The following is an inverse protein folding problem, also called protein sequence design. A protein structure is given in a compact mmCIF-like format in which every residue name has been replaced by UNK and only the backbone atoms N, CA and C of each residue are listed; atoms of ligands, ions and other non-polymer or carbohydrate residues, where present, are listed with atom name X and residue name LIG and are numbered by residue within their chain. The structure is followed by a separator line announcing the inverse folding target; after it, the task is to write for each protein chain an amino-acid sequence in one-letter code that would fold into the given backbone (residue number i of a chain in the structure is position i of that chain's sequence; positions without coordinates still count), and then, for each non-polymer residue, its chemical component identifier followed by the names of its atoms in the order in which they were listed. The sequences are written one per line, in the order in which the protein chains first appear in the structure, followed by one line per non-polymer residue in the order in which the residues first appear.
data_IF_956347754482
#
_entry.id   IF_956347754482
#
_cell.length_a   1.000
_cell.length_b   1.000
_cell.length_c   1.000
_cell.angle_alpha   90.00
_cell.angle_beta   90.00
_cell.angle_gamma   90.00
#
_symmetry.space_group_name_H-M   'P 1'
#
loop_
_entity.id
_entity.type
_entity.pdbx_description
1 polymer ?
#
# COMPACT_ATOMS: atom_id res chain seq x y z
N UNK A 1 1.41 0.54 2.98
CA UNK A 1 0.36 0.27 1.48
C UNK A 1 -0.57 2.07 1.38
N UNK A 2 -1.08 1.55 2.01
CA UNK A 2 -2.48 2.88 2.18
C UNK A 2 -1.60 4.15 2.22
N UNK A 3 -0.72 3.99 3.21
CA UNK A 3 -0.02 5.26 3.88
C UNK A 3 0.58 5.63 2.61
N UNK A 4 1.24 5.04 1.43
CA UNK A 4 2.10 5.28 0.22
C UNK A 4 1.13 5.86 -0.80
N UNK A 5 -0.03 5.33 -0.80
CA UNK A 5 -0.99 5.76 -1.66
C UNK A 5 -1.56 7.16 -1.17
N UNK A 6 -1.79 7.29 -0.30
CA UNK A 6 -2.33 8.62 0.51
C UNK A 6 -1.32 10.01 0.11
N UNK A 7 0.03 9.27 0.50
CA UNK A 7 1.03 10.29 0.41
C UNK A 7 1.14 11.00 -1.25
N UNK A 8 0.67 9.80 -2.22
CA UNK A 8 1.01 10.08 -3.81
C UNK A 8 -0.31 10.59 -4.00
N UNK A 9 -1.68 10.24 -3.78
CA UNK A 9 -2.70 11.21 -4.13
C UNK A 9 -3.06 12.41 -3.68
N UNK A 10 -1.91 12.74 -2.29
CA UNK A 10 -2.66 14.17 -1.95
C UNK A 10 -1.26 15.09 -2.52
N UNK A 11 -0.34 14.49 -3.32
CA UNK A 11 0.52 14.91 -4.05
C UNK A 11 2.14 15.27 -3.40
N UNK A 12 2.06 14.78 -1.84
CA UNK A 12 3.05 14.91 -0.98
C UNK A 12 4.72 13.66 -1.60
N UNK A 13 4.08 12.64 -2.06
CA UNK A 13 4.89 11.76 -3.13
C UNK A 13 5.01 12.56 -4.45
N UNK A 14 5.62 13.00 -5.52
CA UNK A 14 6.09 13.40 -6.64
C UNK A 14 6.56 12.21 -7.13
N UNK A 15 6.05 12.35 -8.68
CA UNK A 15 6.34 11.18 -10.02
C UNK A 15 7.53 10.87 -10.09
N UNK A 16 8.65 11.52 -9.56
CA UNK A 16 9.88 11.24 -9.27
C UNK A 16 10.68 10.45 -8.15
N UNK A 17 9.97 10.39 -7.24
CA UNK A 17 9.73 9.79 -6.01
C UNK A 17 9.24 8.54 -5.52
N UNK A 18 8.21 8.05 -6.13
CA UNK A 18 7.52 7.28 -6.49
C UNK A 18 8.10 5.72 -5.71
N UNK A 19 9.00 5.29 -6.24
CA UNK A 19 9.95 4.00 -5.87
C UNK A 19 10.38 4.04 -4.67
N UNK A 20 11.33 5.62 -4.28
CA UNK A 20 12.34 5.60 -3.35
C UNK A 20 11.01 5.48 -2.33
N UNK A 21 9.93 6.17 -2.29
CA UNK A 21 9.21 6.43 -0.75
C UNK A 21 8.65 5.18 -0.72
N UNK A 22 8.21 4.42 -1.62
CA UNK A 22 7.39 3.01 -1.45
C UNK A 22 8.54 1.79 -0.13
N UNK A 23 9.69 2.24 -0.82
CA UNK A 23 10.92 1.38 -0.23
C UNK A 23 11.55 2.42 1.17
N UNK A 24 11.00 3.32 1.13
CA UNK A 24 11.52 4.27 2.43
C UNK A 24 10.55 3.84 3.54
N UNK A 25 9.25 3.92 3.25
CA UNK A 25 8.18 3.33 4.13
C UNK A 25 8.01 1.81 4.27
N UNK A 26 8.68 1.07 3.74
CA UNK A 26 8.76 -0.46 3.84
C UNK A 26 10.01 -0.88 5.23
N UNK A 27 11.25 0.16 4.36
CA UNK A 27 12.12 -0.07 5.29
C UNK A 27 11.50 0.30 7.21
N UNK A 28 11.27 1.68 7.12
CA UNK A 28 11.00 2.22 8.15
C UNK A 28 9.38 1.63 9.19
N UNK A 29 8.79 0.49 8.49
CA UNK A 29 7.77 0.22 9.21
C UNK A 29 7.43 -1.12 9.22
N UNK A 30 8.25 -2.17 8.13
CA UNK A 30 8.23 -3.45 8.29
C UNK A 30 9.53 -4.09 8.55
N UNK A 31 10.75 -3.35 8.45
CA UNK A 31 11.59 -3.90 8.75
C UNK A 31 12.42 -4.87 7.25
N UNK A 32 12.18 -4.46 6.06
CA UNK A 32 12.48 -5.16 4.90
C UNK A 32 13.39 -4.41 3.95
N UNK A 33 14.13 -4.61 3.66
CA UNK A 33 15.33 -4.10 2.65
C UNK A 33 14.80 -5.04 1.22
N UNK A 34 14.94 -3.87 -0.15
CA UNK A 34 15.35 -4.91 -1.68
C UNK A 34 16.42 -5.65 -1.08
N UNK A 35 16.82 -6.97 -2.07
CA UNK A 35 18.18 -7.56 -2.00
C UNK A 35 18.75 -7.34 -2.99
N UNK A 36 18.25 -5.96 -3.76
CA UNK A 36 19.51 -5.07 -5.19
C UNK A 36 18.85 -4.01 -4.65
N UNK A 37 19.76 -2.91 -5.08
CA UNK A 37 19.39 -1.47 -5.36
C UNK A 37 18.10 -0.94 -6.47
N UNK A 38 17.62 -0.35 -6.13
CA UNK A 38 16.51 0.02 -6.81
C UNK A 38 16.96 1.70 -7.22
N UNK A 39 15.76 2.02 -8.23
CA UNK A 39 15.82 3.49 -8.87
C UNK A 39 14.40 3.61 -8.93
N UNK A 40 14.20 4.37 -9.67
CA UNK A 40 13.04 5.43 -9.93
C UNK A 40 12.34 4.83 -11.53
N UNK A 41 13.23 4.16 -12.03
CA UNK A 41 12.96 3.17 -13.06
C UNK A 41 12.35 2.13 -12.66
N UNK A 42 11.83 1.72 -11.95
CA UNK A 42 11.62 0.44 -11.43
C UNK A 42 10.63 1.26 -10.84
N UNK A 43 9.47 0.15 -10.24
CA UNK A 43 7.57 0.12 -9.85
C UNK A 43 7.09 -0.57 -8.84
N UNK A 44 7.91 -1.10 -8.07
CA UNK A 44 7.92 -2.08 -7.28
C UNK A 44 6.32 -1.88 -6.06
N UNK A 45 5.81 -0.95 -5.86
CA UNK A 45 4.42 -1.08 -5.19
C UNK A 45 3.15 -1.10 -6.55
N UNK A 46 3.96 -1.20 -8.17
CA UNK A 46 2.70 -2.11 -8.81
C UNK A 46 2.79 -3.78 -8.63
N UNK A 47 3.68 -4.34 -8.28
CA UNK A 47 3.83 -4.89 -8.16
C UNK A 47 2.67 -6.17 -7.42
N UNK A 48 2.18 -5.16 -6.33
CA UNK A 48 0.87 -5.62 -5.80
C UNK A 48 -0.83 -5.69 -6.30
N UNK A 49 -1.16 -6.60 -6.17
CA UNK A 49 -2.03 -6.42 -7.08
C UNK A 49 -3.25 -5.33 -6.50
N UNK A 50 -3.57 -5.52 -5.23
CA UNK A 50 -4.05 -4.49 -4.85
C UNK A 50 -3.94 -2.89 -5.05
N UNK A 51 -2.37 -2.79 -5.24
CA UNK A 51 -2.07 -1.46 -6.09
C UNK A 51 -2.29 -1.00 -7.82
N UNK A 52 -2.11 -2.15 -8.36
CA UNK A 52 -2.49 -2.30 -9.94
C UNK A 52 -4.41 -1.96 -10.23
N UNK A 53 -4.61 -2.93 -9.39
CA UNK A 53 -6.18 -3.39 -9.57
C UNK A 53 -6.90 -1.79 -8.63
N UNK A 54 -6.16 -0.49 -8.12
CA UNK A 54 -6.97 0.23 -7.92
C UNK A 54 -7.42 -0.03 -6.31
N UNK A 55 -7.64 -1.38 -5.81
CA UNK A 55 -7.74 -1.57 -4.76
C UNK A 55 -7.66 -1.29 -3.63
N UNK A 56 -8.37 -0.86 -2.62
CA UNK A 56 -8.24 -0.12 -1.18
C UNK A 56 -7.60 -1.47 -0.24
N UNK A 57 -6.74 -1.53 0.83
CA UNK A 57 -5.91 -2.15 1.48
C UNK A 57 -6.14 -1.77 3.24
N UNK A 58 -6.24 -0.82 3.34
CA UNK A 58 -6.77 -0.95 4.89
C UNK A 58 -8.14 -1.59 5.41
N UNK A 59 -8.72 -2.43 4.69
CA UNK A 59 -9.91 -2.89 4.70
C UNK A 59 -9.13 -4.41 5.94
N UNK A 60 -8.17 -4.77 5.38
CA UNK A 60 -7.53 -5.85 6.19
C UNK A 60 -6.34 -5.25 7.61
N UNK A 61 -6.05 -3.92 7.53
CA UNK A 61 -5.74 -3.67 8.77
C UNK A 61 -7.08 -3.37 9.71
N UNK A 62 -7.87 -2.87 9.50
CA UNK A 62 -9.29 -2.37 10.11
C UNK A 62 -9.48 -3.87 10.66
N UNK A 63 -9.68 -4.65 9.59
CA UNK A 63 -10.40 -5.94 10.08
C UNK A 63 -9.84 -6.79 11.02
N UNK A 64 -8.84 -6.85 10.80
CA UNK A 64 -7.91 -7.73 11.95
C UNK A 64 -8.03 -7.13 13.41
N UNK A 65 -8.48 -5.87 13.89
CA UNK A 65 -8.36 -5.07 14.65
C UNK A 65 -9.95 -5.58 15.55
N UNK A 66 -10.90 -5.21 14.49
CA UNK A 66 -12.20 -5.76 15.05
C UNK A 66 -12.35 -6.99 15.18
N UNK A 67 -11.98 -8.12 14.48
CA UNK A 67 -11.99 -9.57 14.61
C UNK A 67 -11.49 -9.72 16.06
N UNK A 68 -10.69 -9.45 16.77
CA UNK A 68 -10.44 -9.21 18.06
C UNK A 68 -11.00 -8.70 19.25
N UNK A 69 -11.31 -7.67 18.31
CA UNK A 69 -12.42 -6.56 19.37
C UNK A 69 -14.17 -7.63 19.72
N UNK A 70 -14.74 -8.18 18.39
CA UNK A 70 -15.92 -8.86 18.21
C UNK A 70 -15.45 -10.19 19.23
N UNK A 71 -14.35 -11.10 19.10
CA UNK A 71 -14.05 -12.11 19.39
C UNK A 71 -13.82 -12.01 20.75
N UNK A 72 -13.28 -10.78 21.80
CA UNK A 72 -13.41 -10.59 23.07
C UNK A 72 -14.65 -10.62 23.60
N UNK A 73 -15.54 -9.34 23.29
CA UNK A 73 -16.90 -9.26 23.38
C UNK A 73 -17.83 -10.47 23.54
N UNK A 74 -17.67 -11.17 22.18
CA UNK A 74 -18.75 -12.59 22.22
C UNK A 74 -18.10 -13.39 22.97
N UNK A 75 -16.49 -13.66 23.77
CA UNK A 75 -16.11 -14.43 24.34
C UNK A 75 -16.42 -14.43 25.75
N UNK A 76 -16.54 -13.16 26.08
CA UNK A 76 -17.08 -12.42 27.70
C UNK A 76 -18.50 -12.75 27.78
N UNK A 77 -19.44 -13.32 26.77
CA UNK A 77 -20.90 -13.87 26.92
C UNK A 77 -20.49 -15.19 27.02
N UNK A 78 -19.66 -15.97 26.33
CA UNK A 78 -19.47 -17.42 25.73
C UNK A 78 -18.90 -18.09 26.89
N UNK A 79 -17.76 -17.80 27.26
CA UNK A 79 -16.76 -18.06 28.18
C UNK A 79 -15.53 -17.66 28.98
N UNK A 80 -16.54 -16.59 29.81
CA UNK A 80 -15.35 -15.01 30.31
C UNK A 80 -14.70 -15.44 31.30
N UNK A 81 -14.34 -17.03 31.67
CA UNK A 81 -12.90 -17.29 32.32
C UNK A 81 -12.12 -18.38 31.49
N UNK A 82 -12.15 -18.40 30.23
CA UNK A 82 -11.56 -19.27 29.38
C UNK A 82 -10.46 -17.93 29.16
N UNK A 83 -8.86 -17.79 28.42
CA UNK A 83 -8.37 -17.15 27.59
C UNK A 83 -8.70 -17.05 26.43
N UNK A 84 -8.51 -15.64 25.91
CA UNK A 84 -9.25 -15.53 24.81
C UNK A 84 -8.67 -16.23 23.30
N UNK A 85 -7.33 -17.04 23.55
CA UNK A 85 -7.18 -17.43 22.53
C UNK A 85 -7.51 -18.86 22.89
N UNK A 86 -8.36 -19.11 23.88
CA UNK A 86 -8.54 -20.92 23.99
C UNK A 86 -10.11 -20.63 24.12
N UNK A 87 -10.86 -19.33 23.56
CA UNK A 87 -12.09 -19.74 23.47
C UNK A 87 -12.94 -19.95 22.48
N UNK A 88 -14.09 -20.76 22.36
CA UNK A 88 -15.22 -21.24 21.38
C UNK A 88 -16.46 -20.64 21.70
N UNK A 89 -17.08 -20.08 20.91
CA UNK A 89 -18.43 -19.62 20.77
C UNK A 89 -19.74 -20.62 20.57
N UNK A 90 -19.27 -21.37 20.23
CA UNK A 90 -19.48 -22.70 19.34
C UNK A 90 -21.33 -22.97 20.66
N UNK A 91 -22.40 -23.69 19.92
CA UNK A 91 -23.16 -23.62 20.65
C UNK A 91 -23.77 -22.21 21.92
N UNK A 92 -23.13 -21.36 21.82
CA UNK A 92 -23.77 -20.85 22.87
C UNK A 92 -24.47 -19.02 22.41
N UNK A 93 -25.85 -19.42 22.32
CA UNK A 93 -27.12 -18.96 21.96
C UNK A 93 -27.24 -17.28 21.99
N UNK A 94 -26.66 -16.79 23.36
CA UNK A 94 -26.22 -15.58 23.74
C UNK A 94 -25.35 -15.01 22.79
N UNK A 95 -24.32 -15.07 22.41
CA UNK A 95 -23.62 -14.73 21.57
C UNK A 95 -23.85 -14.54 20.23
N UNK A 96 -24.38 -15.43 19.72
CA UNK A 96 -25.16 -15.65 18.36
C UNK A 96 -26.23 -14.73 18.30
N UNK A 97 -26.66 -14.33 19.36
CA UNK A 97 -28.45 -13.20 19.07
C UNK A 97 -27.89 -11.73 18.93
N UNK A 98 -26.46 -11.71 19.77
CA UNK A 98 -25.73 -10.73 19.57
C UNK A 98 -24.81 -10.55 18.53
N UNK A 99 -24.49 -11.11 17.64
CA UNK A 99 -23.86 -11.11 16.60
C UNK A 99 -24.99 -11.07 15.66
N UNK A 100 -26.13 -11.23 15.43
CA UNK A 100 -27.26 -11.70 14.68
C UNK A 100 -27.70 -10.37 14.70
N UNK A 101 -28.15 -9.87 15.62
CA UNK A 101 -28.79 -8.41 16.08
C UNK A 101 -27.57 -7.16 14.91
N UNK A 102 -26.08 -7.24 15.56
CA UNK A 102 -25.51 -6.25 14.82
C UNK A 102 -25.73 -6.57 13.58
N UNK A 103 -25.48 -7.68 12.85
CA UNK A 103 -25.24 -7.88 11.40
C UNK A 103 -26.29 -7.58 10.46
N UNK A 104 -27.53 -7.98 11.33
CA UNK A 104 -28.94 -7.57 10.48
C UNK A 104 -28.83 -6.34 9.93
N UNK A 105 -28.34 -5.15 10.91
CA UNK A 105 -28.36 -3.93 10.40
C UNK A 105 -27.73 -3.49 9.46
N UNK A 106 -26.72 -4.31 8.31
CA UNK A 106 -26.00 -3.87 7.49
C UNK A 106 -25.40 -2.71 7.48
N UNK A 107 -25.56 -1.66 6.60
CA UNK A 107 -25.27 -0.41 5.99
C UNK A 107 -26.25 0.39 6.62
N UNK A 108 -27.16 -0.21 7.19
CA UNK A 108 -28.33 0.78 8.20
C UNK A 108 -27.64 2.01 9.12
N UNK A 109 -26.93 1.84 9.35
CA UNK A 109 -26.45 2.28 10.78
C UNK A 109 -25.09 2.81 10.55
N UNK A 110 -24.42 3.99 10.95
CA UNK A 110 -23.38 3.48 11.17
C UNK A 110 -22.50 3.25 12.09
N UNK A 111 -21.18 2.12 11.59
CA UNK A 111 -20.56 1.52 11.93
C UNK A 111 -20.14 1.38 13.77
N UNK A 112 -20.20 2.76 14.00
CA UNK A 112 -20.10 2.80 15.61
C UNK A 112 -20.98 2.54 16.69
N UNK A 113 -22.35 2.46 15.84
CA UNK A 113 -23.27 2.37 16.32
C UNK A 113 -23.81 1.10 16.54
N UNK A 114 -23.20 0.27 15.35
CA UNK A 114 -23.21 -1.55 15.10
C UNK A 114 -22.32 -2.06 16.18
N UNK A 115 -21.21 -1.58 16.05
CA UNK A 115 -20.08 -2.02 16.62
C UNK A 115 -20.37 -1.73 18.76
N UNK A 116 -20.78 -0.76 18.85
CA UNK A 116 -21.72 -0.63 20.35
C UNK A 116 -22.53 -1.67 20.66
N UNK A 117 -23.44 -1.79 19.93
CA UNK A 117 -24.72 -3.10 20.09
C UNK A 117 -23.61 -4.61 20.35
N UNK A 118 -21.76 -4.63 20.01
CA UNK A 118 -21.47 -6.04 19.52
C UNK A 118 -20.58 -5.97 20.89
N UNK A 119 -19.90 -4.91 21.16
CA UNK A 119 -18.75 -4.54 22.24
C UNK A 119 -18.77 -4.05 23.22
N UNK A 120 -20.25 -3.04 23.28
CA UNK A 120 -20.30 -2.34 24.23
C UNK A 120 -19.37 -0.66 24.14
N UNK A 121 -18.73 -0.37 23.36
CA UNK A 121 -17.91 0.78 22.94
C UNK A 121 -18.21 0.94 21.04
N UNK A 122 -17.98 2.36 20.75
CA UNK A 122 -18.37 2.86 19.76
C UNK A 122 -16.92 3.18 19.16
N UNK A 123 -15.43 2.81 19.61
CA UNK A 123 -13.89 2.80 19.63
C UNK A 123 -13.26 1.64 19.01
N UNK A 124 -12.81 1.58 18.04
CA UNK A 124 -12.13 0.44 17.86
C UNK A 124 -10.58 0.38 18.81
N UNK A 125 -10.25 -0.35 18.97
CA UNK A 125 -9.25 -0.85 20.12
C UNK A 125 -8.53 -2.40 19.72
N UNK A 126 -7.11 -1.90 19.74
CA UNK A 126 -6.09 -3.25 19.40
C UNK A 126 -6.25 -3.91 20.59
N UNK A 127 -6.57 -3.19 21.93
CA UNK A 127 -5.96 -4.17 23.14
C UNK A 127 -6.21 -5.78 23.28
N UNK A 128 -7.78 -6.35 22.19
CA UNK A 128 -8.05 -7.69 22.37
C UNK A 128 -7.10 -7.86 21.66
N UNK A 129 -6.54 -7.43 20.49
CA UNK A 129 -5.48 -8.15 19.76
C UNK A 129 -4.24 -8.65 20.47
N UNK A 130 -3.63 -7.60 21.71
CA UNK A 130 -2.48 -7.81 22.19
C UNK A 130 -3.16 -8.89 23.23
N UNK A 131 -3.75 -8.79 23.96
CA UNK A 131 -4.46 -10.06 24.94
C UNK A 131 -4.77 -11.37 24.63
N UNK A 132 -4.83 -11.38 22.87
CA UNK A 132 -4.89 -12.64 22.51
C UNK A 132 -4.05 -13.07 22.24
N UNK A 133 -2.97 -12.48 21.91
CA UNK A 133 -1.08 -12.88 21.68
C UNK A 133 -0.21 -12.54 23.08
N UNK A 134 -1.35 -12.22 23.78
CA UNK A 134 -0.07 -11.92 25.42
C UNK A 134 0.96 -13.22 25.75
N UNK A 135 0.38 -14.63 25.63
CA UNK A 135 1.20 -15.62 26.15
C UNK A 135 2.18 -15.49 24.90
N UNK A 136 2.14 -15.37 23.70
CA UNK A 136 2.70 -15.37 22.88
C UNK A 136 4.48 -14.78 22.72
N UNK A 137 3.80 -13.49 23.19
CA UNK A 137 4.46 -12.20 23.22
C UNK A 137 5.55 -12.38 24.51
N UNK A 138 4.58 -12.63 25.36
CA UNK A 138 6.13 -13.17 26.84
C UNK A 138 6.65 -13.88 26.48
N UNK A 139 6.45 -15.40 26.05
CA UNK A 139 7.22 -16.15 25.15
C UNK A 139 8.29 -15.44 24.51
N UNK A 140 8.08 -14.85 23.18
CA UNK A 140 9.22 -14.43 22.47
C UNK A 140 9.68 -13.20 23.78
N UNK A 141 9.71 -12.49 24.64
CA UNK A 141 10.44 -11.28 25.09
C UNK A 141 11.16 -12.36 25.73
N UNK A 142 11.07 -13.38 26.55
CA UNK A 142 12.27 -14.49 27.00
C UNK A 142 12.78 -14.56 26.06
N UNK A 143 12.97 -15.13 24.88
CA UNK A 143 13.64 -15.35 24.01
C UNK A 143 14.71 -14.73 23.53
N UNK A 144 14.26 -13.09 23.16
CA UNK A 144 15.35 -12.22 22.33
C UNK A 144 15.79 -11.58 23.65
N UNK A 145 16.03 -12.18 24.86
CA UNK A 145 16.78 -11.16 25.79
C UNK A 145 18.16 -10.46 25.59
N UNK A 146 18.81 -11.35 24.82
CA UNK A 146 20.06 -10.92 24.44
C UNK A 146 20.52 -10.53 22.87
N UNK A 147 19.28 -10.82 22.21
CA UNK A 147 19.26 -10.26 20.64
C UNK A 147 18.78 -8.24 20.50
N UNK A 148 19.68 -8.07 19.00
CA UNK A 148 19.14 -6.82 19.11
C UNK A 148 17.58 -6.59 18.52
N UNK A 149 16.81 -5.73 19.15
CA UNK A 149 15.56 -5.74 19.08
C UNK A 149 15.52 -3.97 17.92
N UNK A 150 15.13 -4.37 16.85
CA UNK A 150 14.78 -3.36 15.76
C UNK A 150 15.71 -3.18 14.68
N UNK A 151 15.59 -2.10 13.58
CA UNK A 151 16.50 -2.14 12.53
C UNK A 151 16.61 -0.49 12.75
N UNK A 152 17.96 -0.23 11.29
CA UNK A 152 17.91 0.70 11.14
C UNK A 152 17.39 0.97 10.00
N UNK A 153 16.55 2.55 9.84
CA UNK A 153 15.98 2.82 8.32
C UNK A 153 16.20 3.73 7.71
N UNK A 154 17.47 3.60 6.71
CA UNK A 154 18.03 4.16 5.92
C UNK A 154 17.51 3.54 4.34
N UNK A 155 16.90 4.45 3.48
CA UNK A 155 16.57 4.21 2.05
C UNK A 155 17.63 4.57 1.12
N UNK A 156 18.55 5.32 1.62
CA UNK A 156 19.47 5.85 0.81
C UNK A 156 20.96 4.41 0.28
N UNK A 157 20.82 3.71 1.48
CA UNK A 157 21.64 2.91 1.33
C UNK A 157 21.25 1.84 0.34
N UNK A 158 20.13 1.84 -0.16
CA UNK A 158 18.93 0.97 -1.13
C UNK A 158 18.56 1.52 -2.23
N UNK A 159 19.04 3.20 -2.65
CA UNK A 159 18.59 3.02 -3.76
C UNK A 159 19.93 3.44 -4.32
N UNK A 160 19.97 3.52 -6.03
CA UNK A 160 20.89 3.78 -6.77
C UNK A 160 21.03 4.84 -6.25
N UNK A 161 22.58 5.40 -6.90
CA UNK A 161 22.84 6.65 -7.07
C UNK A 161 22.46 7.64 -7.42
N UNK A 162 22.01 9.03 -7.58
CA UNK A 162 21.65 9.55 -8.74
C UNK A 162 22.67 9.31 -10.20
N UNK A 163 21.86 8.88 -10.83
CA UNK A 163 22.95 8.78 -12.10
C UNK A 163 23.29 10.08 -11.95
N UNK A 164 24.96 10.78 -12.31
CA UNK A 164 25.39 12.07 -12.63
C UNK A 164 24.45 11.98 -14.29
N UNK A 165 23.27 12.98 -14.25
CA UNK A 165 23.13 12.99 -15.55
C UNK A 165 24.33 13.26 -16.52
N UNK A 166 24.30 12.44 -17.32
CA UNK A 166 25.35 12.36 -18.09
C UNK A 166 25.72 13.72 -18.78
N UNK A 167 26.79 14.55 -18.86
CA UNK A 167 27.20 16.14 -18.49
C UNK A 167 27.11 16.20 -20.27
N UNK A 168 26.03 15.26 -20.53
CA UNK A 168 25.51 15.75 -22.40
C UNK A 168 24.20 15.55 -22.32
N UNK A 169 23.48 15.66 -21.54
CA UNK A 169 22.43 15.92 -21.65
C UNK A 169 21.77 17.04 -22.82
N UNK A 170 22.29 18.46 -22.90
CA UNK A 170 22.57 19.64 -23.73
C UNK A 170 22.73 18.70 -25.53
N UNK A 171 23.99 18.48 -25.07
CA UNK A 171 24.24 17.97 -26.55
C UNK A 171 22.98 16.69 -27.31
N UNK A 172 22.44 15.84 -26.31
CA UNK A 172 21.62 14.87 -27.02
C UNK A 172 20.53 15.78 -26.96
N UNK A 173 19.88 16.36 -26.24
CA UNK A 173 18.56 16.94 -26.79
C UNK A 173 18.37 18.17 -28.04
N UNK A 174 19.85 18.74 -27.92
CA UNK A 174 19.88 19.17 -29.16
C UNK A 174 19.91 18.79 -30.54
N UNK A 175 20.75 17.27 -30.29
CA UNK A 175 20.88 16.36 -31.56
C UNK A 175 19.58 15.66 -31.70
N UNK A 176 18.77 15.43 -30.65
CA UNK A 176 17.78 14.82 -30.80
C UNK A 176 16.44 16.04 -31.90
N UNK A 177 16.47 17.52 -31.60
CA UNK A 177 16.02 18.71 -32.07
C UNK A 177 16.15 18.72 -33.43
N UNK A 178 17.88 18.81 -33.45
CA UNK A 178 17.93 18.75 -34.90
C UNK A 178 17.77 17.68 -36.02
N UNK A 179 17.56 16.62 -35.53
CA UNK A 179 17.36 15.36 -36.41
C UNK A 179 15.77 15.41 -36.78
N UNK A 180 15.14 16.07 -35.56
CA UNK A 180 13.74 15.83 -35.95
C UNK A 180 13.98 16.89 -36.81
N UNK A 181 14.17 18.47 -36.91
CA UNK A 181 13.79 19.39 -37.79
C UNK A 181 14.60 18.75 -39.30
N UNK A 182 15.83 18.51 -39.04
CA UNK A 182 15.90 17.11 -40.78
C UNK A 182 14.89 16.82 -41.43
N UNK A 183 14.05 15.60 -40.13
CA UNK A 183 13.28 14.81 -40.53
C UNK A 183 12.02 15.46 -41.49
N UNK A 184 11.90 16.64 -40.50
CA UNK A 184 10.43 17.43 -40.83
C UNK A 184 10.81 18.30 -42.24
N UNK A 185 11.73 18.76 -42.84
CA UNK A 185 12.02 19.35 -43.79
C UNK A 185 12.40 18.39 -45.06
N UNK A 186 12.59 17.08 -45.07
CA UNK A 186 12.79 16.02 -45.77
C UNK A 186 11.30 15.90 -45.69
N UNK A 187 10.60 15.15 -45.23
CA UNK A 187 9.02 15.44 -45.31
C UNK A 187 8.03 16.12 -46.04
N UNK A 188 8.41 17.62 -45.78
CA UNK A 188 8.11 19.22 -46.82
C UNK A 188 8.52 18.68 -48.03
N UNK A 189 10.10 18.59 -48.56
CA UNK A 189 10.12 18.73 -49.64
C UNK A 189 9.94 17.38 -50.56
N UNK A 190 9.28 16.58 -49.48
CA UNK A 190 9.11 15.15 -50.58
C UNK A 190 7.15 15.54 -50.75
N UNK A 191 7.02 16.41 -49.89
CA UNK A 191 5.16 17.14 -50.40
C UNK A 191 5.34 17.61 -51.12
N UNK A 192 5.83 18.51 -51.27
CA UNK A 192 6.39 19.48 -52.50
C UNK A 192 6.68 19.24 -53.93
N UNK A 193 7.26 17.86 -53.98
CA UNK A 193 8.02 17.35 -55.07
C UNK A 193 6.69 16.42 -55.45
N UNK A 194 5.57 15.48 -54.42
CA UNK A 194 4.23 15.10 -54.82
C UNK A 194 3.21 16.22 -55.61
N UNK A 195 3.26 17.39 -54.64
CA UNK A 195 2.23 18.13 -55.69
C UNK A 195 2.74 18.89 -56.91
N UNK A 196 3.63 18.98 -56.92
CA UNK A 196 4.38 19.32 -58.07
C UNK A 196 4.20 18.06 -59.44
N UNK A 197 4.36 16.85 -59.08
CA UNK A 197 4.17 15.90 -59.56
C UNK A 197 2.44 15.37 -60.32
N UNK A 198 2.03 15.93 -59.20
CA UNK A 198 0.48 15.52 -59.58
C UNK A 198 0.25 16.97 -59.86
N UNK A 199 0.46 17.77 -60.33
CA UNK A 199 0.11 19.15 -60.97
C UNK A 199 0.99 18.50 -62.44
N UNK A 200 2.24 17.75 -62.75
CA UNK A 200 2.04 17.85 -64.33
C UNK A 200 1.22 16.90 -64.72
N UNK A 201 0.81 16.01 -64.03
CA UNK A 201 0.03 14.51 -64.59
C UNK A 201 -1.46 15.34 -64.92
N UNK A 202 -1.98 16.35 -64.06
CA UNK A 202 -3.22 17.08 -64.82
C UNK A 202 -3.06 18.14 -65.55
N UNK A 203 -2.34 18.31 -66.68
CA UNK A 203 -2.33 19.23 -68.26
C UNK A 203 -2.04 17.63 -69.26
#
# INVERSE_FOLDING_TARGET
MDLWRWDVFSGKTSSDELNKKWWELRIKYQGLSPPVKRSEQDFDAGAKYHISAGVEYIRYFVSFIIQFQFHKALCGRAQPDVPLYKCDIDGNKEAGLILSEALKLGSSKPWPDVMEILTGSRQMSAKPLIEYFDPLLKYIENEIQNETIGWTADVNAYMEAPTEAIKGGETDLETRIQTLETNNQLLNNRIIKLEEEMIHQKK
#
